data_IF_236521166104
#
_entry.id   IF_236521166104
#
_cell.length_a   1.000
_cell.length_b   1.000
_cell.length_c   1.000
_cell.angle_alpha   90.00
_cell.angle_beta   90.00
_cell.angle_gamma   90.00
#
_symmetry.space_group_name_H-M   'P 1'
#
loop_
_entity.id
_entity.type
_entity.pdbx_description
1 polymer ?
#
# COMPACT_ATOMS: atom_id res chain seq x y z
N UNK A 1 8.50 15.57 13.12
CA UNK A 1 7.48 15.63 13.37
C UNK A 1 6.20 14.94 12.92
N UNK A 2 5.96 13.89 14.18
CA UNK A 2 5.10 12.80 13.39
C UNK A 2 3.62 13.74 13.73
N UNK A 3 2.96 14.06 12.67
CA UNK A 3 1.70 15.35 12.47
C UNK A 3 0.52 14.25 13.05
N UNK A 4 -0.03 13.83 13.71
CA UNK A 4 -1.01 12.93 14.63
C UNK A 4 -2.18 13.67 13.67
N UNK A 5 -2.62 11.97 12.57
CA UNK A 5 -3.80 11.97 12.29
C UNK A 5 -4.92 13.06 13.13
N UNK A 6 -5.63 13.48 11.90
CA UNK A 6 -7.16 14.76 12.60
C UNK A 6 -7.96 13.11 12.63
N UNK A 7 -8.76 14.23 14.08
CA UNK A 7 -9.63 13.04 14.23
C UNK A 7 -10.74 12.78 12.73
N UNK A 8 -10.88 13.66 12.18
CA UNK A 8 -11.71 13.61 10.81
C UNK A 8 -11.18 12.12 9.89
N UNK A 9 -9.97 12.37 10.20
CA UNK A 9 -8.91 11.04 8.78
C UNK A 9 -8.94 9.99 9.64
N UNK A 10 -9.29 9.62 10.82
CA UNK A 10 -9.92 8.44 11.44
C UNK A 10 -11.24 8.07 11.21
N UNK A 11 -11.91 8.80 11.44
CA UNK A 11 -13.28 8.48 11.34
C UNK A 11 -13.44 8.27 10.01
N UNK A 12 -13.22 8.75 8.81
CA UNK A 12 -12.94 8.63 7.05
C UNK A 12 -12.64 7.04 6.67
N UNK A 13 -11.11 6.58 7.63
CA UNK A 13 -10.47 5.85 7.76
C UNK A 13 -11.21 4.16 7.97
N UNK A 14 -12.44 4.58 9.26
CA UNK A 14 -12.69 3.58 9.56
C UNK A 14 -14.26 3.61 8.34
N UNK A 15 -14.70 4.12 8.36
CA UNK A 15 -16.03 4.19 7.16
C UNK A 15 -15.40 2.84 6.31
N UNK A 16 -14.39 3.98 5.70
CA UNK A 16 -13.74 3.12 4.33
C UNK A 16 -13.01 1.68 4.77
N UNK A 17 -13.07 1.04 5.29
CA UNK A 17 -12.27 0.07 5.61
C UNK A 17 -13.88 -1.01 6.06
N UNK A 18 -14.76 -0.41 6.74
CA UNK A 18 -15.94 -0.73 6.57
C UNK A 18 -16.86 -1.42 5.54
N UNK A 19 -16.85 -0.74 4.58
CA UNK A 19 -17.17 -0.60 3.45
C UNK A 19 -16.29 -1.19 2.20
N UNK A 20 -15.21 -1.48 2.38
CA UNK A 20 -14.38 -2.02 1.31
C UNK A 20 -14.05 -3.27 1.62
N UNK A 21 -13.57 -3.69 3.33
CA UNK A 21 -12.96 -4.74 4.02
C UNK A 21 -15.08 -5.27 4.41
N UNK A 22 -15.98 -5.51 3.52
CA UNK A 22 -17.00 -6.58 4.35
C UNK A 22 -16.30 -7.92 4.31
N UNK A 23 -16.50 -8.19 5.99
CA UNK A 23 -16.57 -9.30 6.49
C UNK A 23 -17.41 -10.53 5.48
N UNK A 24 -16.60 -11.52 4.65
CA UNK A 24 -17.42 -12.39 4.78
C UNK A 24 -17.54 -13.61 5.99
N UNK A 25 -19.09 -13.10 6.13
CA UNK A 25 -19.77 -14.10 7.51
C UNK A 25 -19.61 -15.10 7.54
N UNK A 26 -18.37 -15.38 8.30
CA UNK A 26 -18.24 -16.94 9.00
C UNK A 26 -17.08 -16.96 9.93
N UNK A 27 -16.23 -16.18 9.91
CA UNK A 27 -15.35 -15.90 10.89
C UNK A 27 -14.79 -14.73 11.25
N UNK A 28 -14.92 -14.26 12.44
CA UNK A 28 -14.70 -12.91 13.06
C UNK A 28 -12.82 -12.62 13.16
N UNK A 29 -12.12 -13.35 12.89
CA UNK A 29 -10.83 -13.63 12.55
C UNK A 29 -10.92 -12.62 11.11
N UNK A 30 -11.32 -13.01 10.32
CA UNK A 30 -11.01 -12.70 8.81
C UNK A 30 -10.79 -10.88 8.34
N UNK A 31 -11.25 -10.13 9.37
CA UNK A 31 -10.64 -8.51 9.46
C UNK A 31 -8.94 -8.54 10.11
N UNK A 32 -8.57 -9.59 10.50
CA UNK A 32 -7.32 -8.93 10.97
C UNK A 32 -6.42 -8.90 9.35
N UNK A 33 -6.47 -9.32 8.61
CA UNK A 33 -5.96 -8.98 7.28
C UNK A 33 -6.30 -8.32 6.39
N UNK A 34 -7.40 -7.61 6.62
CA UNK A 34 -7.55 -6.63 5.67
C UNK A 34 -7.27 -5.10 5.55
N UNK A 35 -6.49 -4.58 4.78
CA UNK A 35 -5.36 -3.58 4.10
C UNK A 35 -5.82 -2.62 3.59
N UNK A 36 -6.17 -1.39 3.32
CA UNK A 36 -6.52 -0.37 2.24
C UNK A 36 -5.32 0.17 1.56
N UNK A 37 -4.83 0.12 0.87
CA UNK A 37 -3.82 0.75 -0.41
C UNK A 37 -4.28 2.20 -0.65
N UNK A 38 -3.05 2.95 -1.16
CA UNK A 38 -3.39 4.60 -1.60
C UNK A 38 -3.95 4.12 -3.23
N UNK A 39 -4.79 5.26 -3.26
CA UNK A 39 -4.68 5.09 -5.30
C UNK A 39 -4.37 4.53 -5.56
N UNK A 40 -4.60 3.58 -6.96
CA UNK A 40 -3.23 3.31 -7.76
C UNK A 40 -2.52 2.33 -7.43
N UNK A 41 -1.84 2.00 -6.07
CA UNK A 41 -1.09 0.58 -5.19
C UNK A 41 -1.91 0.02 -5.07
N UNK A 42 -1.02 -1.53 -5.56
CA UNK A 42 -1.57 -2.76 -5.25
C UNK A 42 -1.53 -3.44 -4.04
N UNK A 43 -2.39 -3.94 -3.18
CA UNK A 43 -1.96 -4.87 -2.28
C UNK A 43 -0.93 -5.86 -2.58
N UNK A 44 -0.23 -6.53 -2.14
CA UNK A 44 0.42 -7.74 -1.78
C UNK A 44 0.97 -8.29 -0.80
N UNK A 45 0.27 -9.28 0.04
CA UNK A 45 0.62 -9.53 1.31
C UNK A 45 0.08 -8.34 2.29
N UNK A 46 0.93 -8.35 3.26
CA UNK A 46 0.43 -6.72 3.82
C UNK A 46 0.97 -5.60 3.70
N UNK A 47 1.67 -5.38 2.54
CA UNK A 47 2.26 -4.36 2.02
C UNK A 47 1.51 -3.72 0.71
N UNK A 48 1.55 -2.42 0.14
CA UNK A 48 1.45 -1.69 -1.00
C UNK A 48 2.11 -1.54 -1.70
N UNK A 49 2.42 -2.13 -2.99
CA UNK A 49 2.92 -1.60 -4.34
C UNK A 49 2.58 -0.57 -5.12
N UNK A 50 3.34 0.16 -5.45
CA UNK A 50 3.52 1.09 -6.72
C UNK A 50 4.40 1.22 -7.67
N UNK A 51 4.09 0.79 -8.84
CA UNK A 51 5.03 0.72 -9.82
C UNK A 51 4.97 2.45 -11.00
N UNK A 52 6.09 3.48 -10.59
CA UNK A 52 6.08 4.39 -11.62
C UNK A 52 5.98 3.54 -13.01
N UNK A 53 5.25 5.10 -13.44
CA UNK A 53 4.92 4.33 -15.20
C UNK A 53 6.20 5.11 -15.82
N UNK A 54 6.92 5.81 -15.12
CA UNK A 54 7.84 6.70 -15.71
C UNK A 54 9.31 5.43 -15.45
N UNK A 55 10.61 6.07 -16.24
CA UNK A 55 11.85 5.49 -16.14
C UNK A 55 12.47 6.30 -15.58
N UNK A 56 13.18 6.28 -14.47
CA UNK A 56 14.40 7.08 -13.82
C UNK A 56 15.39 6.59 -13.20
N UNK A 57 16.51 7.41 -12.87
CA UNK A 57 17.69 7.01 -12.29
C UNK A 57 17.12 6.61 -10.66
N UNK A 58 18.13 5.93 -10.55
CA UNK A 58 18.02 5.29 -8.89
C UNK A 58 17.76 6.31 -7.86
N UNK A 59 18.61 7.59 -7.75
CA UNK A 59 18.20 8.54 -6.94
C UNK A 59 16.87 9.42 -7.10
N UNK A 60 16.71 9.49 -8.33
CA UNK A 60 15.58 10.25 -8.68
C UNK A 60 13.80 9.48 -8.51
N UNK A 61 14.28 8.08 -8.23
CA UNK A 61 13.14 7.12 -8.53
C UNK A 61 13.29 6.99 -6.39
N UNK A 62 14.02 7.01 -5.60
CA UNK A 62 14.18 7.05 -4.32
C UNK A 62 13.63 8.57 -3.88
N UNK A 63 13.71 9.78 -4.39
CA UNK A 63 13.68 10.76 -3.96
C UNK A 63 11.84 10.49 -4.81
N UNK A 64 11.23 10.23 -5.74
CA UNK A 64 9.97 10.14 -6.35
C UNK A 64 9.20 9.68 -4.99
N UNK A 65 9.48 8.18 -4.55
CA UNK A 65 8.99 7.73 -3.63
C UNK A 65 8.74 8.03 -2.09
N UNK A 66 9.57 8.55 -1.85
CA UNK A 66 9.89 9.82 -0.73
C UNK A 66 8.91 10.79 -0.67
N UNK A 67 8.56 11.47 -1.55
CA UNK A 67 7.61 12.63 -2.10
C UNK A 67 6.30 11.61 -1.83
N UNK A 68 6.52 11.00 -2.17
CA UNK A 68 4.65 9.90 -2.07
C UNK A 68 4.65 9.59 -0.62
N UNK A 69 5.53 9.84 0.41
CA UNK A 69 5.35 8.98 2.04
C UNK A 69 5.48 8.07 1.32
N UNK A 70 6.60 6.83 1.06
CA UNK A 70 6.56 5.91 0.51
C UNK A 70 8.12 5.33 0.23
N UNK A 71 8.69 4.44 0.73
CA UNK A 71 9.90 3.90 0.20
C UNK A 71 10.22 2.90 -1.27
N UNK A 72 11.36 3.36 -1.93
CA UNK A 72 11.94 2.69 -2.94
C UNK A 72 12.21 1.34 -2.89
N UNK A 73 11.23 0.53 -2.98
CA UNK A 73 11.56 -1.33 -3.10
C UNK A 73 12.20 -1.51 -3.41
N UNK A 74 13.61 -2.30 -2.27
CA UNK A 74 14.68 -3.08 -3.07
C UNK A 74 14.24 -4.86 -3.17
N UNK A 75 13.93 -5.26 -4.48
CA UNK A 75 13.49 -6.53 -4.40
C UNK A 75 14.83 -7.39 -4.17
N UNK A 76 14.98 -8.25 -2.51
CA UNK A 76 15.95 -8.62 -2.07
C UNK A 76 15.70 -10.62 -1.97
N UNK A 77 14.53 -10.26 -1.42
CA UNK A 77 13.32 -11.61 -1.47
C UNK A 77 12.85 -12.18 -2.60
N UNK A 78 12.79 -13.71 -2.91
CA UNK A 78 12.02 -14.16 -3.77
C UNK A 78 11.06 -13.74 -4.13
N UNK A 79 10.50 -13.89 -3.22
CA UNK A 79 8.39 -14.10 -2.93
C UNK A 79 8.38 -12.90 -3.24
N UNK A 80 8.82 -11.45 -3.57
CA UNK A 80 8.90 -10.40 -3.96
C UNK A 80 8.70 -10.35 -5.52
N UNK A 81 10.07 -10.85 -5.88
CA UNK A 81 10.39 -11.08 -7.07
C UNK A 81 9.21 -11.14 -8.03
N UNK A 82 8.05 -11.96 -7.75
CA UNK A 82 7.20 -13.02 -8.31
C UNK A 82 5.97 -12.11 -9.40
N UNK A 83 6.21 -10.79 -9.43
CA UNK A 83 5.06 -10.20 -10.21
C UNK A 83 5.30 -8.53 -10.36
N UNK A 84 6.77 -8.29 -10.16
CA UNK A 84 7.45 -6.60 -10.86
C UNK A 84 7.59 -7.01 -12.34
N UNK A 85 7.47 -7.88 -12.73
CA UNK A 85 7.75 -7.81 -14.52
C UNK A 85 6.75 -7.73 -15.42
N UNK A 86 5.49 -8.30 -14.47
CA UNK A 86 4.46 -8.45 -15.82
C UNK A 86 3.60 -7.54 -16.68
N UNK A 87 4.04 -5.82 -15.91
CA UNK A 87 3.45 -4.70 -16.48
C UNK A 87 4.09 -3.63 -16.67
N UNK A 88 4.89 -3.94 -17.93
CA UNK A 88 5.47 -3.07 -19.18
C UNK A 88 4.41 -2.62 -20.36
#
# INVERSE_FOLDING_TARGET
EIKGRNQTERYVFSSLMQYFCKPRQETPTACAGCQLCPQDWQLHGERCYWLSKERRNWKQSKKGCENQESQLVVLQDNKEKVNTEKKA
#
